data_IF_460433573035
#
_entry.id   IF_460433573035
#
_cell.length_a   1.000
_cell.length_b   1.000
_cell.length_c   1.000
_cell.angle_alpha   90.00
_cell.angle_beta   90.00
_cell.angle_gamma   90.00
#
_symmetry.space_group_name_H-M   'P 1'
#
loop_
_entity.id
_entity.type
_entity.pdbx_description
1 polymer ?
#
# COMPACT_ATOMS: atom_id res chain seq x y z
N UNK A 1 0.45 15.82 8.94
CA UNK A 1 -1.24 15.30 9.31
C UNK A 1 -1.25 14.16 8.52
N UNK A 2 -1.92 13.54 9.00
CA UNK A 2 -2.73 12.05 8.24
C UNK A 2 -3.46 12.17 7.45
N UNK A 3 -3.88 13.32 6.95
CA UNK A 3 -4.75 13.89 5.86
C UNK A 3 -4.18 14.02 4.84
N UNK A 4 -3.06 14.54 4.79
CA UNK A 4 -2.04 14.94 3.84
C UNK A 4 -1.03 13.97 3.05
N UNK A 5 -0.93 13.01 4.00
CA UNK A 5 -0.30 11.61 4.05
C UNK A 5 -1.31 10.65 3.09
N UNK A 6 -2.33 10.75 3.73
CA UNK A 6 -2.99 9.79 3.00
C UNK A 6 -3.34 10.59 1.36
N UNK A 7 -2.87 11.76 0.95
CA UNK A 7 -3.63 12.79 -0.17
C UNK A 7 -2.08 12.27 -0.84
N UNK A 8 -0.89 12.07 -0.35
CA UNK A 8 0.79 11.50 -0.65
C UNK A 8 0.23 10.23 -1.43
N UNK A 9 -0.57 9.95 -0.79
CA UNK A 9 -0.26 8.00 -1.05
C UNK A 9 -0.97 8.07 -2.01
N UNK A 10 -1.98 8.10 -2.64
CA UNK A 10 -3.33 8.78 -3.41
C UNK A 10 -2.26 8.76 -4.70
N UNK A 11 -2.01 10.28 -4.42
CA UNK A 11 -0.88 11.10 -5.80
C UNK A 11 0.29 10.01 -6.55
N UNK A 12 0.83 9.34 -4.68
CA UNK A 12 1.54 8.13 -5.43
C UNK A 12 1.22 7.31 -6.51
N UNK A 13 0.06 6.69 -6.20
CA UNK A 13 -0.30 5.62 -6.79
C UNK A 13 -0.88 5.98 -8.79
N UNK A 14 -1.62 7.28 -8.16
CA UNK A 14 -2.11 7.50 -9.19
C UNK A 14 -0.92 8.20 -10.34
N UNK A 15 0.08 8.41 -9.91
CA UNK A 15 1.35 8.87 -10.56
C UNK A 15 2.07 7.60 -11.28
N UNK A 16 2.02 6.46 -10.43
CA UNK A 16 2.50 4.68 -11.22
C UNK A 16 1.70 4.35 -12.16
N UNK A 17 0.08 4.43 -11.93
CA UNK A 17 -0.77 4.09 -12.76
C UNK A 17 -0.70 5.31 -13.93
N UNK A 18 -0.36 6.25 -14.20
CA UNK A 18 -0.36 7.36 -15.16
C UNK A 18 1.03 6.86 -16.14
N UNK A 19 2.58 6.36 -15.31
CA UNK A 19 3.48 5.75 -15.68
C UNK A 19 3.18 4.69 -16.21
N UNK A 20 2.32 3.78 -16.33
CA UNK A 20 2.11 2.36 -16.18
C UNK A 20 1.60 2.15 -17.95
N UNK A 21 0.76 2.87 -17.83
CA UNK A 21 0.04 3.48 -19.20
C UNK A 21 0.88 4.23 -20.47
N UNK A 22 1.34 4.97 -19.55
CA UNK A 22 2.44 5.68 -21.01
C UNK A 22 3.54 4.75 -21.20
N UNK A 23 3.90 3.84 -20.04
CA UNK A 23 5.72 3.05 -20.80
C UNK A 23 5.51 1.47 -20.75
N UNK A 24 3.86 0.94 -20.60
CA UNK A 24 3.75 -0.36 -20.70
C UNK A 24 4.29 -1.61 -19.42
N UNK A 25 4.01 -2.57 -18.97
CA UNK A 25 4.00 -3.27 -17.73
C UNK A 25 5.51 -3.55 -17.45
N UNK A 26 6.62 -3.72 -18.58
CA UNK A 26 7.49 -4.28 -18.48
C UNK A 26 8.63 -2.82 -17.74
N UNK A 27 8.61 -1.89 -18.18
CA UNK A 27 9.24 -0.55 -18.27
C UNK A 27 8.83 -0.42 -16.81
N UNK A 28 7.44 -0.11 -16.48
CA UNK A 28 6.94 0.32 -15.35
C UNK A 28 7.41 -0.68 -14.08
N UNK A 29 7.22 -2.07 -14.30
CA UNK A 29 7.71 -2.65 -12.89
C UNK A 29 9.01 -2.30 -12.45
N UNK A 30 9.98 -2.23 -13.44
CA UNK A 30 11.41 -2.41 -13.60
C UNK A 30 11.68 -0.59 -13.01
N UNK A 31 10.65 0.05 -13.42
CA UNK A 31 11.09 1.60 -12.76
C UNK A 31 10.41 1.71 -11.02
N UNK A 32 9.18 1.12 -10.49
CA UNK A 32 8.74 1.02 -9.40
C UNK A 32 10.10 0.06 -8.56
N UNK A 33 10.86 -0.72 -9.26
CA UNK A 33 11.87 -1.81 -8.51
C UNK A 33 13.08 -1.05 -7.75
N UNK A 34 13.55 -0.08 -9.05
CA UNK A 34 14.23 0.40 -8.79
C UNK A 34 14.45 1.56 -7.41
N UNK A 35 14.84 0.92 -6.85
CA UNK A 35 14.82 1.37 -5.18
C UNK A 35 15.92 2.86 -4.87
N UNK A 36 16.17 3.66 -5.92
CA UNK A 36 16.86 4.48 -6.43
C UNK A 36 16.44 5.61 -7.26
N UNK A 37 15.24 4.94 -7.93
CA UNK A 37 14.58 5.64 -8.59
C UNK A 37 13.32 6.60 -8.23
N UNK A 38 12.66 7.48 -9.46
CA UNK A 38 11.68 8.09 -8.93
C UNK A 38 10.25 8.06 -7.83
N UNK A 39 9.90 6.57 -7.89
CA UNK A 39 9.01 5.98 -6.99
C UNK A 39 9.52 5.78 -5.93
N UNK A 40 10.54 6.09 -5.50
CA UNK A 40 10.77 5.48 -4.23
C UNK A 40 11.40 6.85 -3.27
N UNK A 41 10.84 7.34 -2.40
CA UNK A 41 10.97 8.89 -1.32
C UNK A 41 10.64 8.39 -0.37
N UNK A 42 11.81 8.50 0.35
CA UNK A 42 11.76 8.60 2.20
C UNK A 42 11.27 7.21 2.05
N UNK A 43 10.11 7.09 2.78
CA UNK A 43 9.51 5.94 3.24
C UNK A 43 8.20 5.64 2.17
N UNK A 44 7.87 6.55 1.37
CA UNK A 44 6.94 5.87 0.35
C UNK A 44 7.91 5.13 -1.04
N UNK A 45 6.80 4.20 -1.24
CA UNK A 45 7.31 3.26 -2.28
C UNK A 45 6.12 2.64 -3.05
N UNK A 46 5.89 1.95 -4.38
CA UNK A 46 4.96 1.61 -4.59
C UNK A 46 5.33 -0.34 -5.07
N UNK A 47 4.35 -0.60 -4.45
CA UNK A 47 4.49 -2.45 -4.71
C UNK A 47 2.96 -2.64 -5.51
N UNK A 48 3.12 -3.69 -6.42
CA UNK A 48 2.03 -3.72 -7.23
C UNK A 48 2.00 -5.34 -7.12
N UNK A 49 0.65 -5.95 -7.16
CA UNK A 49 0.52 -7.39 -6.95
C UNK A 49 -0.32 -7.54 -7.54
N UNK A 50 -0.33 -8.93 -8.49
CA UNK A 50 -1.58 -9.69 -9.57
C UNK A 50 -2.54 -9.88 -8.07
N UNK A 51 -3.46 -10.04 -9.25
CA UNK A 51 -4.76 -10.39 -8.82
C UNK A 51 -4.59 -11.79 -8.18
N UNK A 52 -3.92 -12.33 -8.22
CA UNK A 52 -3.73 -13.74 -7.13
C UNK A 52 -2.73 -13.76 -5.89
N UNK A 53 -2.14 -12.55 -5.77
CA UNK A 53 -1.30 -11.79 -4.71
C UNK A 53 -0.03 -12.01 -4.95
N UNK A 54 0.11 -12.43 -6.27
CA UNK A 54 1.57 -12.45 -6.13
C UNK A 54 2.54 -11.71 -6.42
N UNK A 55 3.68 -10.65 -5.86
CA UNK A 55 4.33 -9.70 -5.83
C UNK A 55 5.20 -9.50 -7.25
N UNK A 56 4.34 -8.50 -7.83
CA UNK A 56 5.00 -7.69 -9.04
C UNK A 56 5.87 -7.16 -8.95
N UNK A 57 6.37 -6.03 -8.40
CA UNK A 57 6.81 -4.80 -7.94
C UNK A 57 7.02 -4.40 -6.80
N UNK A 58 8.34 -4.02 -6.30
CA UNK A 58 8.14 -3.29 -4.69
C UNK A 58 9.84 -3.04 -4.59
N UNK A 59 9.27 -1.67 -4.58
CA UNK A 59 9.99 -0.43 -4.72
C UNK A 59 11.21 -0.41 -3.01
N UNK A 60 11.08 -1.36 -2.10
CA UNK A 60 12.08 -1.56 -1.02
C UNK A 60 12.70 -3.29 -1.48
N UNK A 61 12.22 -4.07 -1.80
CA UNK A 61 12.96 -5.31 -1.73
C UNK A 61 12.31 -6.14 -2.52
N UNK A 62 13.03 -6.31 -3.39
CA UNK A 62 13.62 -6.82 -4.70
C UNK A 62 13.33 -8.37 -4.59
N UNK A 63 13.63 -9.02 -3.44
CA UNK A 63 13.45 -10.56 -3.00
C UNK A 63 11.54 -10.48 -3.10
N UNK A 64 11.07 -9.62 -2.70
CA UNK A 64 9.44 -10.17 -2.87
C UNK A 64 8.52 -10.40 -4.20
N UNK A 65 9.82 -10.13 -5.25
CA UNK A 65 9.24 -10.29 -6.67
C UNK A 65 9.20 -11.79 -7.02
N UNK A 66 7.87 -11.85 -7.39
CA UNK A 66 7.64 -13.30 -7.63
C UNK A 66 6.87 -14.22 -6.68
N UNK A 67 7.18 -13.75 -5.46
CA UNK A 67 6.10 -14.57 -4.70
C UNK A 67 4.84 -14.28 -4.13
N UNK A 68 4.30 -15.21 -3.56
CA UNK A 68 2.94 -15.34 -3.68
C UNK A 68 2.21 -14.81 -2.27
N UNK A 69 1.92 -14.07 -1.65
CA UNK A 69 1.73 -13.28 -0.22
C UNK A 69 0.35 -13.44 -0.10
N UNK A 70 -0.50 -14.32 -0.80
CA UNK A 70 -2.23 -14.21 -0.34
C UNK A 70 -2.01 -14.77 1.14
N UNK A 71 -1.41 -15.51 1.78
CA UNK A 71 -1.61 -16.38 3.02
C UNK A 71 -0.71 -15.65 3.94
N UNK A 72 -0.18 -14.50 3.28
CA UNK A 72 0.94 -13.65 4.60
C UNK A 72 0.11 -13.05 5.62
N UNK A 73 0.06 -13.01 6.76
CA UNK A 73 -0.55 -12.68 7.95
C UNK A 73 0.46 -11.63 8.22
N UNK A 74 0.08 -10.25 8.86
CA UNK A 74 1.05 -9.26 9.84
C UNK A 74 0.87 -9.41 10.95
N UNK A 75 1.88 -9.16 11.73
CA UNK A 75 2.13 -9.24 13.21
C UNK A 75 0.78 -9.25 14.02
N UNK A 76 -0.42 -8.55 14.21
CA UNK A 76 -1.77 -8.66 14.57
C UNK A 76 -2.66 -9.97 13.77
N UNK A 77 -2.18 -9.96 12.89
CA UNK A 77 -2.74 -11.91 12.41
C UNK A 77 -3.72 -11.35 11.08
N UNK A 78 -3.77 -10.10 10.26
CA UNK A 78 -4.44 -9.96 9.72
C UNK A 78 -3.55 -10.21 8.43
N UNK A 79 -4.85 -10.66 7.42
CA UNK A 79 -4.59 -11.72 6.33
C UNK A 79 -4.19 -10.16 5.11
N UNK A 80 -3.70 -9.45 5.09
CA UNK A 80 -3.93 -7.86 4.41
C UNK A 80 -3.56 -8.21 3.23
N UNK A 81 -2.79 -9.19 2.19
CA UNK A 81 -3.16 -8.95 0.87
C UNK A 81 -4.27 -9.80 0.32
N UNK A 82 -4.97 -10.50 1.10
CA UNK A 82 -6.03 -11.18 0.42
C UNK A 82 -7.28 -10.08 0.95
N UNK A 83 -6.99 -9.10 1.81
CA UNK A 83 -7.97 -8.10 1.81
C UNK A 83 -8.07 -6.94 0.62
N UNK A 84 -6.84 -6.91 0.53
CA UNK A 84 -6.57 -5.76 -1.04
C UNK A 84 -6.77 -6.55 -2.09
N UNK A 85 -6.42 -8.03 -2.26
CA UNK A 85 -7.18 -8.11 -3.75
C UNK A 85 -8.77 -7.94 -3.59
N UNK A 86 -9.46 -8.59 -2.12
CA UNK A 86 -11.01 -8.80 -2.38
C UNK A 86 -11.66 -7.76 -2.56
N UNK A 87 -10.98 -6.22 -1.87
CA UNK A 87 -11.71 -5.44 -2.42
C UNK A 87 -11.26 -4.89 -3.48
N UNK A 88 -9.92 -5.15 -4.06
CA UNK A 88 -9.49 -4.39 -5.16
C UNK A 88 -10.04 -4.79 -6.49
N UNK A 89 -10.89 -6.01 -6.44
CA UNK A 89 -11.81 -6.86 -7.44
C UNK A 89 -13.57 -6.85 -7.11
N UNK A 90 -13.79 -6.11 -5.98
CA UNK A 90 -15.26 -5.94 -5.77
C UNK A 90 -15.39 -4.54 -6.27
N UNK A 91 -14.31 -3.49 -5.63
CA UNK A 91 -14.50 -2.11 -6.26
C UNK A 91 -13.51 -1.24 -6.33
N UNK A 92 -12.72 -1.90 -6.70
CA UNK A 92 -11.53 -0.95 -7.56
C UNK A 92 -10.32 -0.51 -6.93
N UNK A 93 -10.48 0.08 -5.62
CA UNK A 93 -9.76 0.77 -4.88
C UNK A 93 -10.38 0.41 -3.74
N UNK A 94 -9.16 0.87 -3.15
CA UNK A 94 -9.78 1.10 -1.59
C UNK A 94 -8.20 1.39 -0.07
N UNK A 95 -8.76 1.23 0.98
CA UNK A 95 -7.63 1.74 1.75
C UNK A 95 -7.51 0.14 2.94
N UNK A 96 -6.03 -0.27 3.25
CA UNK A 96 -6.05 -0.85 3.89
C UNK A 96 -5.22 -0.43 5.15
N UNK A 97 -5.54 -1.00 6.27
CA UNK A 97 -3.93 -0.21 7.74
C UNK A 97 -3.74 -2.34 8.09
N UNK A 98 -2.35 -2.00 8.06
CA UNK A 98 -2.39 -3.24 9.09
C UNK A 98 -0.63 -2.93 9.60
N UNK A 99 0.18 -3.60 10.03
CA UNK A 99 1.47 -3.87 10.53
C UNK A 99 2.23 -3.78 9.32
N UNK A 100 3.18 -3.14 9.49
CA UNK A 100 4.31 -3.47 8.35
C UNK A 100 5.77 -2.84 9.31
N UNK A 101 6.74 -3.27 8.74
CA UNK A 101 8.13 -3.49 8.90
C UNK A 101 8.71 -1.89 8.17
N UNK A 102 9.22 -1.02 8.94
CA UNK A 102 9.32 0.61 7.64
C UNK A 102 11.24 0.41 7.64
N UNK A 103 11.55 0.00 6.72
CA UNK A 103 12.59 -0.07 6.84
C UNK A 103 13.45 1.48 6.70
N UNK A 104 13.48 2.57 7.00
CA UNK A 104 13.73 4.01 7.29
C UNK A 104 14.50 3.24 8.68
N UNK A 105 13.35 3.24 9.51
CA UNK A 105 13.43 3.35 11.21
C UNK A 105 14.05 1.75 11.76
N UNK A 106 13.55 1.31 10.79
CA UNK A 106 13.64 -0.46 11.24
C UNK A 106 12.32 -0.82 12.58
N UNK A 107 11.57 -0.26 12.26
CA UNK A 107 10.51 -0.91 13.53
C UNK A 107 8.92 -1.30 12.94
N UNK A 108 8.46 -2.16 13.25
CA UNK A 108 7.28 -2.40 12.83
C UNK A 108 5.84 -1.50 13.14
N UNK A 109 5.20 -0.53 12.30
CA UNK A 109 4.29 0.21 12.45
C UNK A 109 3.08 0.14 11.66
N UNK A 110 2.52 0.64 12.48
CA UNK A 110 0.91 0.85 11.48
C UNK A 110 0.97 1.83 10.31
N UNK A 111 0.52 0.94 9.47
CA UNK A 111 0.36 1.09 8.29
C UNK A 111 -0.38 1.36 7.24
N UNK A 112 -1.13 2.69 6.69
CA UNK A 112 -2.38 2.81 5.54
C UNK A 112 -2.01 2.32 4.06
N UNK A 113 -2.76 2.05 3.38
CA UNK A 113 -1.90 1.44 2.41
C UNK A 113 -3.44 1.93 1.20
N UNK A 114 -3.14 3.12 0.54
CA UNK A 114 -4.31 2.57 -0.84
C UNK A 114 -3.88 2.07 -2.14
N UNK A 115 -4.77 1.32 -2.36
CA UNK A 115 -4.49 0.68 -3.99
C UNK A 115 -5.60 1.18 -4.98
N UNK A 116 -5.10 1.09 -5.93
CA UNK A 116 -6.27 1.09 -6.96
C UNK A 116 -5.87 -0.52 -8.02
N UNK A 117 -6.85 -1.48 -8.90
CA UNK A 117 -6.53 -2.08 -9.70
C UNK A 117 -6.70 -1.56 -10.86
N UNK A 118 -6.20 -1.53 -11.94
CA UNK A 118 -5.61 -1.08 -13.54
C UNK A 118 -5.42 -2.53 -14.25
N UNK A 119 -6.09 -2.78 -15.31
CA UNK A 119 -6.46 -4.02 -15.46
C UNK A 119 -6.04 -5.43 -14.49
N UNK A 120 -5.28 -6.30 -14.95
CA UNK A 120 -5.03 -7.39 -13.81
C UNK A 120 -4.03 -6.81 -12.69
N UNK A 121 -3.24 -5.39 -12.33
CA UNK A 121 -2.39 -5.31 -11.81
C UNK A 121 -3.09 -4.00 -9.97
N UNK A 122 -2.61 -4.42 -9.04
CA UNK A 122 -3.09 -3.74 -8.35
C UNK A 122 -1.69 -2.88 -7.60
N UNK A 123 -2.10 -1.28 -7.36
CA UNK A 123 -1.07 -0.58 -7.41
C UNK A 123 -1.07 -0.03 -6.10
N UNK A 124 -0.28 -0.19 -5.37
CA UNK A 124 -0.20 0.12 -3.60
C UNK A 124 0.59 1.03 -3.46
N UNK A 125 0.47 2.04 -2.44
CA UNK A 125 1.52 2.80 -1.87
C UNK A 125 0.79 3.38 -0.29
N UNK A 126 1.56 3.31 0.55
CA UNK A 126 1.05 3.75 2.05
C UNK A 126 2.02 4.70 2.85
N UNK A 127 1.64 4.88 4.03
CA UNK A 127 2.48 6.16 4.60
C UNK A 127 2.18 5.16 6.50
N UNK A 128 2.90 5.30 6.92
CA UNK A 128 3.35 4.92 7.88
C UNK A 128 2.30 6.21 9.40
N UNK A 129 2.23 5.32 10.30
CA UNK A 129 1.99 6.41 11.53
C UNK A 129 2.74 6.27 12.49
N UNK A 130 3.48 7.42 12.25
CA UNK A 130 4.65 7.66 13.61
C UNK A 130 4.63 8.65 14.68
N UNK A 131 3.42 9.42 14.18
CA UNK A 131 3.83 10.94 15.33
C UNK A 131 2.37 10.25 16.16
N UNK A 132 2.57 10.51 17.52
CA UNK A 132 1.29 10.88 18.29
C UNK A 132 0.03 11.13 17.82
N UNK A 133 0.09 12.26 17.07
CA UNK A 133 -1.10 13.03 16.53
C UNK A 133 -1.79 12.21 15.32
N UNK A 134 -0.25 11.70 14.71
CA UNK A 134 -1.33 11.19 13.18
C UNK A 134 -2.12 9.57 13.90
N UNK A 135 -1.18 9.31 15.54
CA UNK A 135 -1.90 7.99 15.32
C UNK A 135 -2.92 7.86 16.43
N UNK A 136 -3.31 9.35 16.97
CA UNK A 136 -4.85 9.76 17.47
C UNK A 136 -5.31 9.63 15.78
N UNK A 137 -5.54 10.51 15.01
CA UNK A 137 -6.24 10.60 14.29
C UNK A 137 -6.09 9.62 13.63
N UNK A 138 -5.36 8.43 13.03
CA UNK A 138 -5.81 7.30 12.83
C UNK A 138 -6.81 6.16 13.48
N UNK A 139 -6.41 6.22 14.64
CA UNK A 139 -7.76 5.61 15.54
C UNK A 139 -9.13 6.47 15.77
N UNK A 140 -9.36 7.38 15.36
CA UNK A 140 -10.46 7.96 15.80
C UNK A 140 -10.94 7.27 13.67
N UNK A 141 -10.19 7.66 12.65
CA UNK A 141 -10.47 6.98 11.41
C UNK A 141 -10.85 5.97 11.21
N UNK A 142 -9.91 5.29 11.96
CA UNK A 142 -10.72 3.64 12.02
C UNK A 142 -12.03 3.52 12.98
N UNK A 143 -12.64 3.92 13.86
CA UNK A 143 -13.22 3.54 14.61
C UNK A 143 -14.39 4.29 13.96
N UNK A 144 -14.58 5.85 13.15
CA UNK A 144 -15.67 6.21 11.84
C UNK A 144 -15.70 5.56 10.60
N UNK A 145 -14.87 4.60 10.17
CA UNK A 145 -15.15 3.69 9.19
C UNK A 145 -15.45 2.45 9.22
N UNK A 146 -15.31 2.03 10.26
CA UNK A 146 -14.97 0.70 10.36
C UNK A 146 -16.26 0.18 11.68
N UNK A 147 -16.29 1.51 12.43
CA UNK A 147 -17.13 1.36 13.29
C UNK A 147 -18.27 1.63 13.19
N UNK A 148 -17.78 1.91 13.23
CA UNK A 148 -18.60 1.96 13.28
C UNK A 148 -19.36 2.02 14.54
N UNK A 149 -19.42 2.23 14.84
CA UNK A 149 -19.88 2.24 15.28
C UNK A 149 -20.45 2.94 15.97
N UNK A 150 -19.99 3.13 16.46
CA UNK A 150 -20.16 3.25 16.64
C UNK A 150 -19.93 3.59 17.71
N UNK A 151 -19.68 4.43 17.22
CA UNK A 151 -19.47 5.73 18.34
C UNK A 151 -21.05 5.84 18.86
N UNK A 152 -21.98 5.10 18.46
CA UNK A 152 -23.05 5.36 18.80
C UNK A 152 -23.08 5.58 20.39
#
# INVERSE_FOLDING_TARGET
>A
MLEKSQVKAKEWVAKAIAFYGASGEEIAVAEFTNSKGPFVQDEMYIFVLDKKGTMIAHGVNEKFIGKNFIDLKDAAGKSFIREIIDTANAEGKGWIDYQWYNPVNKETKPKSVYFEKVNDLIFCSGIYIERLLDLISYNLEFISHRGGMHLQ
#
